data_IF_562357963063
#
_entry.id   IF_562357963063
#
_cell.length_a   1.000
_cell.length_b   1.000
_cell.length_c   1.000
_cell.angle_alpha   90.00
_cell.angle_beta   90.00
_cell.angle_gamma   90.00
#
_symmetry.space_group_name_H-M   'P 1'
#
loop_
_entity.id
_entity.type
_entity.pdbx_description
1 polymer ?
#
# COMPACT_ATOMS: atom_id res chain seq x y z
N UNK A 1 10.64 -6.84 22.05
CA UNK A 1 11.04 -7.39 21.27
C UNK A 1 12.59 -7.35 20.70
N UNK A 2 13.31 -8.07 21.30
CA UNK A 2 14.93 -8.01 21.03
C UNK A 2 15.31 -8.47 19.44
N UNK A 3 15.91 -7.74 18.70
CA UNK A 3 16.43 -8.41 17.48
C UNK A 3 17.19 -9.14 16.77
N UNK A 4 17.13 -10.35 18.42
CA UNK A 4 18.71 -11.17 17.97
C UNK A 4 18.02 -12.32 16.73
N UNK A 5 16.90 -12.81 16.17
CA UNK A 5 16.49 -13.38 15.21
C UNK A 5 15.52 -12.87 14.38
N UNK A 6 15.99 -11.78 12.83
CA UNK A 6 15.13 -12.17 11.91
C UNK A 6 14.88 -13.38 11.64
N UNK A 7 13.57 -14.31 11.36
CA UNK A 7 13.61 -15.91 10.65
C UNK A 7 12.92 -14.91 9.16
N UNK A 8 13.80 -15.99 8.47
CA UNK A 8 13.29 -15.54 6.61
C UNK A 8 11.98 -16.14 6.14
N UNK A 9 11.23 -15.33 5.72
CA UNK A 9 9.91 -16.05 5.12
C UNK A 9 9.93 -17.91 4.48
N UNK A 10 9.43 -18.60 4.75
CA UNK A 10 9.58 -19.93 4.82
C UNK A 10 8.73 -19.88 2.81
N UNK A 11 9.92 -20.81 2.41
CA UNK A 11 9.78 -20.85 1.13
C UNK A 11 8.99 -22.29 0.51
N UNK A 12 9.35 -22.66 1.15
CA UNK A 12 9.59 -24.26 0.57
C UNK A 12 8.77 -25.19 2.06
N UNK A 13 8.42 -24.95 2.69
CA UNK A 13 7.52 -25.44 3.69
C UNK A 13 6.75 -24.28 4.74
N UNK A 14 5.57 -24.74 4.50
CA UNK A 14 4.17 -24.30 5.54
C UNK A 14 4.76 -23.88 7.04
N UNK A 15 3.69 -23.09 7.41
CA UNK A 15 4.03 -22.73 8.53
C UNK A 15 3.09 -23.53 9.65
N UNK A 16 3.63 -23.79 10.94
CA UNK A 16 3.33 -24.37 12.05
C UNK A 16 1.81 -24.01 12.56
N UNK A 17 1.85 -22.76 12.41
CA UNK A 17 0.55 -22.23 13.26
C UNK A 17 0.52 -20.43 12.30
N UNK A 18 -1.19 -20.22 12.65
CA UNK A 18 -1.13 -18.67 12.15
C UNK A 18 0.02 -17.51 12.85
N UNK A 19 0.23 -17.93 13.83
CA UNK A 19 0.93 -16.88 15.34
C UNK A 19 2.82 -16.85 14.30
N UNK A 20 3.12 -18.38 14.12
CA UNK A 20 4.09 -18.05 13.52
C UNK A 20 4.28 -17.31 12.21
N UNK A 21 3.29 -17.25 10.99
CA UNK A 21 3.29 -16.42 9.90
C UNK A 21 2.94 -15.28 10.20
N UNK A 22 2.05 -14.32 11.70
CA UNK A 22 2.21 -13.17 11.33
C UNK A 22 2.96 -12.88 12.31
N UNK A 23 3.92 -13.50 13.52
CA UNK A 23 5.02 -13.05 13.87
C UNK A 23 6.12 -12.57 13.05
N UNK A 24 6.90 -13.48 12.12
CA UNK A 24 7.18 -13.91 11.19
C UNK A 24 7.53 -12.18 10.06
N UNK A 25 5.93 -12.10 9.84
CA UNK A 25 5.65 -11.04 8.86
C UNK A 25 5.57 -9.55 9.62
N UNK A 26 5.39 -10.02 10.76
CA UNK A 26 5.07 -8.40 11.45
C UNK A 26 6.76 -8.06 11.66
N UNK A 27 7.54 -8.44 12.29
CA UNK A 27 8.81 -8.27 12.39
C UNK A 27 9.43 -7.60 11.22
N UNK A 28 9.46 -8.84 10.24
CA UNK A 28 9.83 -8.59 8.66
C UNK A 28 9.46 -6.98 8.33
N UNK A 29 8.17 -6.90 8.62
CA UNK A 29 7.52 -5.26 8.50
C UNK A 29 8.07 -4.41 8.77
N UNK A 30 8.10 -4.47 10.14
CA UNK A 30 8.59 -3.34 11.03
C UNK A 30 10.40 -3.49 10.37
N UNK A 31 10.76 -4.10 10.33
CA UNK A 31 12.60 -4.34 10.13
C UNK A 31 12.22 -2.97 8.74
N UNK A 32 11.89 -3.51 7.68
CA UNK A 32 11.97 -2.85 6.44
C UNK A 32 10.96 -1.15 6.91
N UNK A 33 11.04 -1.30 7.36
CA UNK A 33 10.20 0.35 8.23
C UNK A 33 11.15 1.07 8.98
N UNK A 34 11.71 0.37 9.84
CA UNK A 34 12.59 0.92 10.72
C UNK A 34 13.92 0.91 10.67
N UNK A 35 14.73 0.05 9.78
CA UNK A 35 16.14 0.08 9.69
C UNK A 35 17.13 0.78 9.31
N UNK A 36 16.70 1.65 8.16
CA UNK A 36 17.35 2.85 7.85
C UNK A 36 17.48 3.65 8.57
N UNK A 37 15.96 4.01 9.48
CA UNK A 37 15.93 5.15 10.45
C UNK A 37 17.32 4.74 11.92
N UNK A 38 16.79 3.14 12.10
CA UNK A 38 17.92 2.96 13.65
C UNK A 38 19.13 3.22 13.14
N UNK A 39 19.68 2.86 11.98
CA UNK A 39 21.07 2.37 11.47
C UNK A 39 21.41 4.38 10.90
N UNK A 40 20.74 4.90 10.69
CA UNK A 40 21.01 6.35 10.67
C UNK A 40 21.21 7.28 11.79
N UNK A 41 20.39 6.99 12.66
CA UNK A 41 20.44 7.10 14.11
C UNK A 41 21.80 6.78 14.78
N UNK A 42 21.72 5.80 14.65
CA UNK A 42 22.71 4.65 15.82
C UNK A 42 24.28 5.25 15.14
N UNK A 43 24.13 5.86 13.38
CA UNK A 43 25.72 5.92 13.00
C UNK A 43 25.95 7.59 13.43
N UNK A 44 24.58 8.42 13.43
CA UNK A 44 24.80 10.09 14.26
C UNK A 44 25.12 10.10 15.66
N UNK A 45 24.56 8.91 16.37
CA UNK A 45 25.05 8.91 17.88
C UNK A 45 26.52 8.58 17.64
N UNK A 46 27.44 7.87 17.24
CA UNK A 46 29.00 7.29 17.50
C UNK A 46 29.79 8.24 16.80
N UNK A 47 29.28 8.35 15.69
CA UNK A 47 30.11 9.18 14.78
C UNK A 47 30.06 10.65 14.32
N UNK A 48 28.52 11.28 14.50
CA UNK A 48 28.14 12.43 13.75
C UNK A 48 27.89 12.47 12.53
N UNK A 49 28.01 11.52 12.04
CA UNK A 49 27.57 11.16 10.77
C UNK A 49 26.41 11.25 10.37
N UNK A 50 25.88 12.06 9.30
CA UNK A 50 24.57 11.72 8.36
C UNK A 50 24.52 11.01 7.16
N UNK A 51 24.64 10.11 6.86
CA UNK A 51 23.72 9.57 5.38
C UNK A 51 22.43 10.29 5.37
N UNK A 52 22.47 11.07 4.20
CA UNK A 52 20.82 10.92 3.18
C UNK A 52 20.50 10.33 2.79
N UNK A 53 20.99 9.13 2.41
CA UNK A 53 20.49 7.95 1.86
C UNK A 53 19.11 7.27 2.77
N UNK A 54 19.77 7.35 3.97
CA UNK A 54 19.25 6.34 5.33
C UNK A 54 18.88 7.53 6.00
N UNK A 55 18.76 8.31 6.12
CA UNK A 55 18.42 9.75 7.11
C UNK A 55 18.26 11.16 6.85
N UNK A 56 17.44 11.72 6.09
CA UNK A 56 17.69 12.99 6.20
C UNK A 56 17.62 13.75 7.58
N UNK A 57 18.40 14.83 7.88
CA UNK A 57 17.88 15.16 9.04
C UNK A 57 17.90 17.20 9.02
N UNK A 58 17.15 17.12 9.97
CA UNK A 58 16.46 18.70 9.86
C UNK A 58 16.59 19.88 11.32
N UNK A 59 17.03 20.80 11.18
CA UNK A 59 16.97 21.55 11.98
C UNK A 59 15.62 22.63 12.09
N UNK A 60 15.06 22.52 13.44
CA UNK A 60 13.71 22.34 13.77
C UNK A 60 13.30 23.73 14.64
N UNK A 61 12.90 24.70 14.44
CA UNK A 61 11.97 24.88 15.24
C UNK A 61 10.86 25.47 15.61
N UNK A 62 9.91 25.99 16.40
CA UNK A 62 8.55 25.72 16.85
C UNK A 62 8.15 27.08 16.29
N UNK A 63 7.23 27.16 15.13
CA UNK A 63 6.39 28.32 14.58
C UNK A 63 5.15 28.60 15.66
N UNK A 64 4.48 27.55 15.43
CA UNK A 64 2.96 28.24 15.83
C UNK A 64 2.85 26.45 16.06
N UNK A 65 1.77 26.43 17.41
CA UNK A 65 0.90 25.43 17.92
C UNK A 65 -0.61 25.99 17.50
N UNK A 66 -1.08 24.74 16.74
CA UNK A 66 -2.47 24.93 16.21
C UNK A 66 -3.06 23.75 16.82
N UNK A 67 -4.40 23.95 16.58
CA UNK A 67 -5.51 22.64 17.04
C UNK A 67 -6.64 22.70 16.29
N UNK A 68 -7.27 21.53 15.70
CA UNK A 68 -8.69 21.29 15.60
C UNK A 68 -9.53 21.29 16.67
N UNK A 69 -10.66 20.60 16.72
CA UNK A 69 -11.64 20.04 17.51
C UNK A 69 -10.98 19.03 18.09
N UNK A 70 -10.49 18.12 17.82
CA UNK A 70 -9.72 16.92 18.69
C UNK A 70 -8.52 16.75 18.39
N UNK A 71 -7.53 17.08 17.71
CA UNK A 71 -6.05 17.16 17.65
C UNK A 71 -5.41 18.34 17.58
N UNK A 72 -4.06 18.20 18.01
CA UNK A 72 -2.98 19.36 18.24
C UNK A 72 -1.95 19.24 17.45
N UNK A 73 -1.77 19.93 16.61
CA UNK A 73 -0.72 20.07 15.27
C UNK A 73 0.30 21.14 15.38
N UNK A 74 1.25 20.30 15.04
CA UNK A 74 2.86 21.77 15.43
C UNK A 74 2.82 22.22 14.25
N UNK A 75 3.16 23.23 13.55
CA UNK A 75 4.07 24.02 12.83
C UNK A 75 5.37 24.06 12.95
N UNK A 76 6.35 23.35 12.60
CA UNK A 76 7.73 23.29 12.34
C UNK A 76 8.21 24.21 11.24
N UNK A 77 9.13 25.14 11.31
CA UNK A 77 10.37 25.25 10.56
C UNK A 77 11.20 24.16 10.48
N UNK A 78 11.54 23.96 9.48
CA UNK A 78 12.76 22.92 9.21
C UNK A 78 13.56 23.62 7.99
N UNK A 79 14.27 23.16 8.63
CA UNK A 79 16.25 23.81 7.70
C UNK A 79 16.88 22.54 7.12
N UNK A 80 17.46 22.44 6.60
CA UNK A 80 18.12 21.25 6.43
C UNK A 80 19.34 20.96 7.08
N UNK A 81 19.83 20.20 7.74
CA UNK A 81 21.28 19.67 8.55
C UNK A 81 22.20 19.73 7.05
N UNK A 82 23.27 20.77 6.47
CA UNK A 82 24.14 20.33 6.37
C UNK A 82 25.19 20.31 7.22
N UNK A 83 25.99 19.71 7.66
CA UNK A 83 27.47 19.68 8.25
C UNK A 83 28.26 19.73 6.90
N UNK A 84 29.03 21.11 7.27
CA UNK A 84 30.06 21.49 6.01
C UNK A 84 30.83 20.67 5.28
N UNK A 85 30.92 20.85 3.63
CA UNK A 85 31.91 21.17 2.73
C UNK A 85 32.43 19.55 2.78
N UNK A 86 32.79 18.67 1.79
CA UNK A 86 33.20 18.32 0.74
C UNK A 86 32.34 17.52 0.29
N UNK A 87 31.78 17.73 -1.20
CA UNK A 87 31.23 17.24 -1.87
C UNK A 87 30.82 18.01 -2.71
N UNK A 88 31.65 18.62 -3.93
CA UNK A 88 31.14 19.34 -4.79
C UNK A 88 30.22 17.98 -5.85
N UNK A 89 29.52 17.94 -5.75
CA UNK A 89 28.37 17.86 -6.71
C UNK A 89 27.08 18.36 -6.82
N UNK A 90 27.06 19.55 -7.42
CA UNK A 90 25.38 20.12 -7.49
C UNK A 90 24.80 18.99 -8.62
N UNK A 91 24.14 18.12 -7.16
CA UNK A 91 22.55 17.50 -8.11
C UNK A 91 21.73 18.64 -7.78
N UNK A 92 21.69 19.22 -8.81
CA UNK A 92 19.99 20.03 -8.80
C UNK A 92 19.48 19.14 -9.45
N UNK A 93 17.93 19.18 -8.82
CA UNK A 93 16.35 18.59 -8.72
C UNK A 93 16.88 17.26 -7.61
N UNK A 94 16.27 17.66 -6.54
CA UNK A 94 14.67 17.41 -6.43
C UNK A 94 13.96 18.10 -5.43
N UNK A 95 12.68 18.72 -5.57
CA UNK A 95 11.78 19.21 -4.62
C UNK A 95 11.70 18.38 -3.31
N UNK A 96 12.56 18.60 -2.03
CA UNK A 96 12.46 17.71 -1.24
C UNK A 96 11.36 18.10 -0.11
N UNK A 97 10.22 17.59 -0.84
CA UNK A 97 9.03 18.26 -0.34
C UNK A 97 8.99 16.66 0.97
N UNK A 98 9.09 17.44 1.93
CA UNK A 98 8.51 16.33 3.18
C UNK A 98 7.04 15.57 2.80
N UNK A 99 6.66 14.12 3.14
CA UNK A 99 5.93 13.27 2.58
C UNK A 99 4.70 13.60 3.46
N UNK A 100 3.60 13.79 3.02
CA UNK A 100 2.44 13.55 3.91
C UNK A 100 2.29 12.38 4.82
N UNK A 101 2.50 12.03 6.18
CA UNK A 101 2.59 10.87 6.51
C UNK A 101 4.22 10.18 6.80
N UNK A 102 4.98 10.97 6.71
CA UNK A 102 5.88 10.49 6.88
C UNK A 102 6.62 10.19 7.87
N UNK A 103 6.96 9.34 8.88
CA UNK A 103 7.43 9.46 10.30
C UNK A 103 8.72 10.04 10.59
N UNK A 104 8.46 10.99 11.88
CA UNK A 104 9.37 11.93 11.75
C UNK A 104 10.24 11.76 13.44
N UNK A 105 11.43 11.62 13.85
CA UNK A 105 11.97 10.95 14.90
C UNK A 105 12.68 12.47 15.41
N UNK A 106 12.22 13.54 16.31
CA UNK A 106 12.52 14.36 17.05
C UNK A 106 13.21 14.47 17.88
N UNK A 107 14.35 14.63 18.52
CA UNK A 107 15.77 14.93 19.80
C UNK A 107 15.96 16.22 20.09
N UNK A 108 15.02 17.02 21.25
CA UNK A 108 15.29 18.31 21.79
C UNK A 108 16.78 18.15 22.27
N UNK A 109 17.34 17.17 22.83
CA UNK A 109 19.14 17.33 23.32
C UNK A 109 20.03 17.22 22.19
N UNK A 110 19.43 17.09 20.34
CA UNK A 110 20.52 17.12 19.78
C UNK A 110 21.09 15.43 19.37
N UNK A 111 21.15 14.64 21.05
CA UNK A 111 21.49 13.36 20.66
C UNK A 111 20.92 12.20 20.62
N UNK A 112 19.35 12.29 20.27
CA UNK A 112 18.74 11.12 20.28
C UNK A 112 18.82 9.74 21.15
N UNK A 113 18.65 10.59 22.44
CA UNK A 113 19.17 9.80 23.60
C UNK A 113 17.80 9.70 24.42
N UNK A 114 16.65 10.79 24.03
CA UNK A 114 15.11 10.75 24.23
C UNK A 114 14.44 11.28 22.95
N UNK A 115 14.07 9.89 22.32
CA UNK A 115 13.32 10.16 20.77
C UNK A 115 11.22 10.51 21.19
N UNK A 116 11.44 11.26 20.15
CA UNK A 116 9.82 12.00 20.39
C UNK A 116 9.58 11.87 18.97
N UNK A 117 8.40 10.86 18.79
CA UNK A 117 8.02 10.62 17.16
C UNK A 117 7.03 11.57 16.92
N UNK A 118 6.67 11.68 15.56
CA UNK A 118 5.52 12.39 15.19
C UNK A 118 5.27 11.75 13.78
N UNK A 119 4.15 11.98 13.51
CA UNK A 119 3.64 11.80 11.78
C UNK A 119 3.87 13.47 11.14
N UNK A 120 4.03 13.09 9.97
CA UNK A 120 3.42 14.85 9.17
C UNK A 120 2.18 14.96 8.21
N UNK A 121 1.26 16.10 9.02
CA UNK A 121 -0.07 15.85 8.67
C UNK A 121 -0.36 16.67 7.27
N UNK A 122 -1.61 16.47 6.68
CA UNK A 122 -1.74 16.87 5.62
C UNK A 122 -2.42 18.59 6.00
N UNK A 123 -2.10 19.99 6.05
CA UNK A 123 -2.76 20.61 5.88
C UNK A 123 -2.94 21.44 5.24
N UNK A 124 -3.65 22.34 5.20
CA UNK A 124 -4.74 23.28 4.22
C UNK A 124 -3.28 24.57 3.40
N UNK A 125 -2.76 24.24 2.13
CA UNK A 125 -2.61 25.08 2.00
C UNK A 125 -2.33 26.90 1.84
N UNK A 126 -3.20 27.24 2.43
CA UNK A 126 -3.29 28.54 2.86
C UNK A 126 -2.60 28.41 4.35
N UNK A 127 -1.83 27.62 4.83
CA UNK A 127 -1.30 28.10 5.70
C UNK A 127 0.58 28.05 5.51
N UNK A 128 0.83 27.14 4.43
CA UNK A 128 2.01 27.48 3.17
C UNK A 128 2.15 28.78 2.96
N UNK A 129 0.90 29.61 2.37
CA UNK A 129 1.41 30.58 1.80
C UNK A 129 1.62 32.31 2.40
N UNK A 130 2.27 31.72 3.65
CA UNK A 130 2.74 32.59 4.03
C UNK A 130 4.71 32.58 4.72
N UNK A 131 5.06 31.35 3.68
CA UNK A 131 6.80 30.83 3.62
C UNK A 131 7.13 31.70 2.26
N UNK A 132 8.12 32.52 2.64
CA UNK A 132 8.47 33.53 1.65
C UNK A 132 8.86 32.44 0.39
N UNK A 133 8.86 32.59 -0.53
CA UNK A 133 9.86 31.82 -1.50
C UNK A 133 11.20 31.56 -1.81
N UNK A 134 11.81 32.60 -0.74
CA UNK A 134 13.07 32.76 -1.24
C UNK A 134 13.54 31.96 0.32
N UNK A 135 12.82 31.75 1.26
CA UNK A 135 13.88 31.28 2.42
C UNK A 135 14.13 29.69 2.26
N UNK A 136 15.46 29.42 2.58
CA UNK A 136 15.52 27.71 2.40
C UNK A 136 15.01 26.78 3.66
N UNK A 137 13.95 27.62 4.55
CA UNK A 137 13.09 27.39 5.46
C UNK A 137 11.76 26.69 4.64
N UNK A 138 11.41 25.46 5.05
CA UNK A 138 10.19 24.66 5.10
C UNK A 138 9.27 24.39 6.01
N UNK A 139 8.29 25.39 6.42
CA UNK A 139 7.09 24.89 6.91
C UNK A 139 6.23 23.57 7.13
N UNK A 140 6.49 22.52 8.48
CA UNK A 140 6.02 21.33 7.98
C UNK A 140 5.18 21.02 9.58
N UNK A 141 3.77 21.33 9.06
CA UNK A 141 2.71 20.52 10.45
C UNK A 141 2.98 19.32 10.64
N UNK A 142 3.32 18.71 11.86
CA UNK A 142 3.44 17.45 12.20
C UNK A 142 2.34 17.26 13.68
N UNK A 143 2.00 15.93 13.72
CA UNK A 143 0.91 15.33 15.09
C UNK A 143 2.15 14.61 16.46
N UNK A 144 2.05 14.33 17.15
CA UNK A 144 2.99 13.96 18.20
C UNK A 144 2.40 12.40 18.08
N UNK A 145 3.40 11.35 18.30
CA UNK A 145 2.06 9.87 18.03
C UNK A 145 2.28 9.99 19.77
N UNK A 146 1.28 10.70 20.41
CA UNK A 146 0.68 9.87 21.73
C UNK A 146 1.36 9.08 22.47
N UNK A 147 0.38 8.14 21.80
CA UNK A 147 0.70 6.66 22.29
C UNK A 147 1.35 5.64 22.47
N UNK A 148 2.98 6.55 21.48
CA UNK A 148 3.97 5.84 21.41
C UNK A 148 5.35 6.64 21.75
N UNK A 149 5.15 7.81 22.25
CA UNK A 149 5.93 8.54 23.11
C UNK A 149 5.90 8.45 24.66
N UNK A 150 7.01 8.39 25.24
CA UNK A 150 7.22 8.12 26.24
C UNK A 150 7.14 10.13 27.31
N UNK A 151 7.24 10.60 26.78
CA UNK A 151 6.89 12.21 27.80
C UNK A 151 5.98 12.99 26.89
N UNK A 152 5.05 13.05 27.84
CA UNK A 152 3.41 13.62 27.58
C UNK A 152 3.53 14.84 26.52
N UNK A 153 2.52 14.92 25.53
CA UNK A 153 2.87 15.92 24.48
C UNK A 153 2.69 17.40 25.52
N UNK A 154 2.90 17.88 26.47
CA UNK A 154 2.60 18.81 26.81
C UNK A 154 3.99 19.13 27.50
N UNK A 155 5.10 18.37 27.77
CA UNK A 155 5.79 18.70 28.16
C UNK A 155 6.86 18.71 26.89
N UNK A 156 6.72 17.53 25.83
CA UNK A 156 7.52 18.43 24.42
C UNK A 156 6.97 19.26 23.74
N UNK A 157 5.85 20.10 24.26
CA UNK A 157 5.88 21.53 23.80
C UNK A 157 6.24 22.68 24.50
N UNK A 158 6.08 22.34 26.03
CA UNK A 158 7.09 23.07 26.55
C UNK A 158 8.39 23.24 26.21
N UNK A 159 9.43 22.22 26.39
CA UNK A 159 10.54 22.15 25.96
C UNK A 159 11.14 22.68 24.19
N UNK A 160 9.73 22.30 23.20
CA UNK A 160 10.16 22.69 21.88
C UNK A 160 9.65 24.38 22.09
N UNK A 161 8.77 24.98 23.07
CA UNK A 161 8.86 26.56 22.82
C UNK A 161 9.94 27.14 23.51
N UNK A 162 10.59 27.00 24.68
CA UNK A 162 11.57 27.05 25.16
C UNK A 162 13.43 27.33 23.94
N UNK A 163 13.67 25.87 23.71
CA UNK A 163 14.68 25.72 22.74
C UNK A 163 14.31 26.90 22.05
N UNK A 164 13.39 26.95 21.50
CA UNK A 164 12.92 28.27 19.91
C UNK A 164 12.92 29.51 20.72
N UNK A 165 12.45 29.69 21.93
CA UNK A 165 12.90 31.32 22.34
C UNK A 165 13.82 31.79 22.97
N UNK A 166 15.12 30.43 23.21
CA UNK A 166 16.15 30.90 23.43
C UNK A 166 16.91 30.90 22.04
N UNK A 167 16.34 31.09 21.19
CA UNK A 167 17.03 31.02 19.66
C UNK A 167 17.80 30.02 19.20
N UNK A 168 17.61 28.64 19.70
CA UNK A 168 18.38 27.50 19.80
C UNK A 168 17.34 26.80 18.69
N UNK A 169 17.76 25.37 18.34
CA UNK A 169 16.96 24.29 17.29
C UNK A 169 16.67 23.15 17.98
N UNK A 170 15.95 22.15 17.52
CA UNK A 170 16.32 20.70 17.87
C UNK A 170 16.51 20.20 16.90
N UNK A 171 16.59 18.86 16.73
CA UNK A 171 16.66 17.93 15.82
C UNK A 171 16.10 17.27 15.19
N UNK A 172 15.57 17.04 13.77
CA UNK A 172 14.66 15.93 13.55
C UNK A 172 15.06 15.32 12.27
N UNK A 173 14.94 14.13 12.51
CA UNK A 173 15.45 13.20 11.36
C UNK A 173 13.93 12.22 10.63
N UNK A 174 14.20 12.63 9.56
CA UNK A 174 12.87 11.50 8.56
C UNK A 174 13.67 10.55 8.26
N UNK A 175 12.49 9.32 8.20
CA UNK A 175 12.74 8.08 7.23
C UNK A 175 12.57 8.21 6.22
N UNK A 176 13.59 7.62 5.06
CA UNK A 176 12.78 7.61 3.79
C UNK A 176 11.69 6.18 3.43
N UNK A 177 11.87 5.62 4.11
CA UNK A 177 10.98 5.15 4.19
C UNK A 177 9.38 5.77 4.73
N UNK A 178 8.33 5.22 3.83
CA UNK A 178 6.84 6.03 3.69
C UNK A 178 6.52 5.69 4.91
N UNK A 179 6.38 5.10 6.12
CA UNK A 179 5.77 5.05 7.23
C UNK A 179 4.10 5.44 6.83
N UNK A 180 3.32 5.57 6.54
CA UNK A 180 1.55 5.65 6.41
C UNK A 180 1.57 4.28 5.54
N UNK A 181 2.51 3.81 4.49
CA UNK A 181 1.82 2.04 4.22
C UNK A 181 2.29 1.02 4.79
N UNK A 182 3.20 1.51 5.77
CA UNK A 182 3.61 0.23 7.27
C UNK A 182 2.84 0.53 8.11
N UNK A 183 2.36 1.72 8.87
CA UNK A 183 2.11 1.67 10.01
C UNK A 183 0.79 1.18 10.26
N UNK A 184 -0.13 1.18 8.88
CA UNK A 184 -1.80 0.57 9.48
C UNK A 184 -1.71 -0.67 9.34
N UNK A 185 -0.81 -1.45 8.28
CA UNK A 185 -0.70 -2.60 7.88
C UNK A 185 0.06 -3.48 9.35
N UNK A 186 0.86 -2.78 10.02
CA UNK A 186 1.36 -3.36 11.18
C UNK A 186 0.10 -3.45 12.49
N UNK A 187 -0.80 -2.63 12.16
CA UNK A 187 -1.87 -2.66 13.38
C UNK A 187 -2.88 -3.41 13.27
N UNK A 188 -3.23 -3.82 11.58
CA UNK A 188 -4.20 -4.58 11.31
C UNK A 188 -3.21 -5.99 11.46
N UNK A 189 -1.86 -6.40 11.59
CA UNK A 189 -1.43 -7.46 11.85
C UNK A 189 -1.62 -8.06 13.39
N UNK A 190 -1.99 -6.70 14.42
CA UNK A 190 -1.81 -7.02 15.56
C UNK A 190 -3.48 -7.02 16.56
N UNK A 191 -4.23 -6.84 15.54
CA UNK A 191 -5.72 -7.00 15.35
C UNK A 191 -6.09 -8.38 15.28
N UNK A 192 -5.72 -8.83 13.76
CA UNK A 192 -5.73 -10.01 13.29
C UNK A 192 -5.25 -10.90 14.29
N UNK A 193 -3.94 -11.06 14.79
CA UNK A 193 -3.78 -12.09 15.89
C UNK A 193 -4.23 -11.78 17.31
N UNK A 194 -4.73 -11.03 17.40
CA UNK A 194 -5.75 -10.51 18.99
C UNK A 194 -6.99 -10.94 18.55
N UNK A 195 -7.54 -11.25 18.00
CA UNK A 195 -9.65 -11.77 17.39
C UNK A 195 -9.19 -13.14 16.38
N UNK A 196 -8.11 -13.29 16.59
CA UNK A 196 -7.44 -15.16 15.24
C UNK A 196 -8.53 -14.84 13.91
N UNK A 197 -8.52 -13.32 13.24
CA UNK A 197 -9.14 -13.55 12.30
C UNK A 197 -8.65 -13.50 11.41
N UNK A 198 -6.98 -14.19 10.80
CA UNK A 198 -7.07 -13.97 9.83
C UNK A 198 -7.62 -14.75 8.87
N UNK A 199 -7.70 -13.83 7.38
CA UNK A 199 -8.22 -14.43 5.96
C UNK A 199 -7.08 -15.34 5.42
N UNK A 200 -7.78 -16.39 5.17
CA UNK A 200 -7.04 -17.80 4.19
C UNK A 200 -5.98 -18.29 4.62
N UNK A 201 -6.12 -18.91 6.04
CA UNK A 201 -5.30 -19.60 6.41
C UNK A 201 -4.92 -20.48 5.83
N UNK A 202 -5.87 -21.57 5.17
CA UNK A 202 -5.38 -22.56 4.70
C UNK A 202 -4.73 -22.43 3.66
N UNK A 203 -4.34 -21.58 2.66
CA UNK A 203 -3.69 -21.02 1.54
C UNK A 203 -2.47 -20.65 2.34
N UNK A 204 -2.42 -18.95 2.89
CA UNK A 204 -1.20 -18.28 3.28
C UNK A 204 -0.72 -19.37 4.31
N UNK A 205 -0.71 -20.28 4.71
CA UNK A 205 -0.28 -20.18 6.38
C UNK A 205 -0.31 -21.77 5.98
N UNK A 206 -0.92 -22.94 6.03
CA UNK A 206 -0.66 -24.18 5.76
C UNK A 206 -0.40 -24.64 4.35
N UNK A 207 -0.25 -23.83 3.33
CA UNK A 207 -0.39 -24.53 2.00
C UNK A 207 -0.97 -25.10 1.59
N UNK A 208 -2.65 -25.42 2.38
CA UNK A 208 -3.24 -26.62 1.34
C UNK A 208 -3.85 -26.07 0.35
N UNK A 209 -4.18 -27.04 -0.63
CA UNK A 209 -5.30 -26.65 -1.90
C UNK A 209 -6.45 -26.40 -1.46
N UNK A 210 -7.43 -25.25 -1.50
CA UNK A 210 -8.43 -24.62 -1.18
C UNK A 210 -9.40 -25.55 -2.00
N UNK A 211 -11.21 -25.21 -1.85
CA UNK A 211 -12.03 -25.56 -2.32
C UNK A 211 -11.94 -24.18 -3.28
N UNK A 212 -12.99 -24.36 -4.40
CA UNK A 212 -13.27 -23.56 -5.15
C UNK A 212 -14.39 -22.24 -4.67
N UNK A 213 -13.78 -21.00 -5.11
CA UNK A 213 -14.62 -19.97 -4.43
C UNK A 213 -16.22 -20.40 -4.51
N UNK A 214 -17.06 -19.83 -3.35
CA UNK A 214 -18.57 -20.20 -3.56
C UNK A 214 -19.13 -20.07 -4.50
N UNK A 215 -19.01 -18.97 -5.06
CA UNK A 215 -19.96 -18.46 -6.54
C UNK A 215 -19.65 -19.35 -7.13
N UNK A 216 -18.54 -19.93 -8.05
CA UNK A 216 -18.20 -20.90 -9.15
C UNK A 216 -18.93 -21.82 -8.83
N UNK A 217 -19.45 -22.32 -7.74
CA UNK A 217 -20.25 -23.25 -7.43
C UNK A 217 -21.81 -23.36 -7.36
N UNK A 218 -22.68 -22.28 -7.45
CA UNK A 218 -23.58 -22.03 -7.84
C UNK A 218 -24.39 -21.73 -8.79
N UNK A 219 -25.12 -22.95 -8.77
CA UNK A 219 -25.68 -23.55 -10.22
C UNK A 219 -27.46 -22.25 -11.07
N UNK A 220 -27.49 -20.93 -9.92
CA UNK A 220 -28.21 -20.10 -10.40
C UNK A 220 -27.31 -18.88 -11.15
N UNK A 221 -25.69 -19.03 -10.79
CA UNK A 221 -25.39 -18.07 -11.38
C UNK A 221 -24.92 -17.97 -13.10
N UNK A 222 -25.46 -16.68 -13.45
CA UNK A 222 -25.19 -16.20 -14.12
C UNK A 222 -23.77 -16.05 -14.72
N UNK A 223 -23.56 -16.13 -16.13
CA UNK A 223 -21.57 -16.12 -16.01
C UNK A 223 -22.29 -15.88 -18.01
N UNK A 224 -21.03 -14.78 -18.48
CA UNK A 224 -20.83 -14.42 -19.91
C UNK A 224 -20.04 -14.84 -19.90
N UNK A 225 -19.73 -15.90 -21.19
CA UNK A 225 -18.79 -16.89 -21.62
C UNK A 225 -18.29 -16.09 -22.94
N UNK A 226 -18.56 -15.28 -23.49
CA UNK A 226 -18.50 -14.94 -24.46
C UNK A 226 -16.93 -13.80 -24.33
N UNK A 227 -16.73 -13.50 -23.03
CA UNK A 227 -15.62 -12.97 -22.67
C UNK A 227 -14.59 -13.91 -22.98
N UNK A 228 -14.31 -15.19 -22.93
CA UNK A 228 -13.27 -16.26 -23.00
C UNK A 228 -13.44 -16.95 -24.44
N UNK A 229 -15.01 -17.43 -24.79
CA UNK A 229 -15.01 -18.56 -25.85
C UNK A 229 -16.03 -17.59 -27.03
N UNK A 230 -15.66 -17.56 -28.59
CA UNK A 230 -16.06 -16.84 -29.75
C UNK A 230 -17.55 -17.72 -29.51
N UNK A 231 -18.93 -16.87 -30.15
CA UNK A 231 -20.24 -17.73 -29.79
C UNK A 231 -20.04 -18.36 -31.08
N UNK A 232 -20.93 -19.81 -31.20
CA UNK A 232 -20.96 -20.26 -32.06
C UNK A 232 -21.62 -20.09 -33.08
N UNK A 233 -21.61 -19.37 -33.81
CA UNK A 233 -22.55 -19.25 -35.33
C UNK A 233 -24.02 -17.76 -34.98
N UNK A 234 -23.31 -17.41 -34.23
CA UNK A 234 -23.52 -16.32 -33.24
C UNK A 234 -25.14 -16.01 -32.58
N UNK A 235 -25.25 -17.92 -31.68
CA UNK A 235 -26.37 -18.29 -30.75
C UNK A 235 -25.36 -18.03 -29.56
N UNK A 236 -26.52 -18.24 -28.47
CA UNK A 236 -25.84 -18.44 -27.22
C UNK A 236 -25.68 -19.33 -26.80
N UNK A 237 -24.50 -19.59 -25.74
CA UNK A 237 -23.95 -20.79 -25.64
C UNK A 237 -25.10 -21.72 -24.92
N UNK A 238 -25.36 -22.79 -25.62
CA UNK A 238 -26.41 -23.98 -24.62
C UNK A 238 -25.54 -24.86 -24.20
N UNK A 239 -26.14 -25.46 -22.96
CA UNK A 239 -25.37 -26.54 -22.26
C UNK A 239 -26.71 -27.56 -22.14
N UNK A 240 -26.13 -29.05 -21.90
CA UNK A 240 -27.12 -30.09 -22.00
C UNK A 240 -28.10 -30.11 -21.22
N UNK A 241 -29.74 -29.99 -22.28
CA UNK A 241 -30.74 -30.07 -21.75
C UNK A 241 -31.19 -30.70 -20.16
N UNK A 242 -31.59 -29.39 -19.29
CA UNK A 242 -32.01 -29.84 -18.47
C UNK A 242 -31.02 -29.83 -17.01
N UNK A 243 -29.90 -29.50 -17.14
CA UNK A 243 -28.76 -29.53 -15.92
C UNK A 243 -28.39 -28.29 -15.87
N UNK A 244 -29.15 -27.50 -14.63
CA UNK A 244 -28.42 -26.42 -14.10
C UNK A 244 -26.94 -26.60 -13.98
N UNK A 245 -26.00 -26.40 -14.53
CA UNK A 245 -24.45 -26.37 -14.44
C UNK A 245 -24.03 -25.46 -13.50
N UNK A 246 -22.99 -25.24 -12.85
CA UNK A 246 -22.03 -24.38 -11.85
C UNK A 246 -21.38 -23.45 -13.00
N UNK A 247 -20.93 -22.39 -12.79
CA UNK A 247 -20.09 -21.57 -13.69
C UNK A 247 -18.57 -22.56 -14.23
N UNK A 248 -18.25 -23.51 -12.87
CA UNK A 248 -17.39 -24.37 -13.00
C UNK A 248 -17.52 -25.54 -14.11
N UNK A 249 -18.53 -26.23 -14.07
CA UNK A 249 -19.16 -27.04 -14.91
C UNK A 249 -19.50 -26.47 -16.19
N UNK A 250 -19.54 -25.64 -16.40
CA UNK A 250 -19.57 -24.76 -17.43
C UNK A 250 -18.53 -24.54 -18.50
N UNK A 251 -17.12 -23.79 -17.30
CA UNK A 251 -16.27 -23.97 -18.37
C UNK A 251 -15.66 -25.09 -18.70
N UNK A 252 -15.78 -26.19 -17.81
CA UNK A 252 -15.02 -27.81 -18.16
C UNK A 252 -15.70 -27.92 -19.69
N UNK A 253 -16.92 -28.18 -19.53
CA UNK A 253 -17.93 -28.31 -20.87
C UNK A 253 -17.94 -27.34 -21.99
N UNK A 254 -17.55 -26.24 -21.81
CA UNK A 254 -16.98 -25.55 -23.31
C UNK A 254 -15.81 -26.02 -23.73
N UNK A 255 -14.61 -25.75 -22.64
CA UNK A 255 -13.40 -26.40 -22.77
C UNK A 255 -12.96 -27.58 -23.60
N UNK A 256 -13.82 -28.58 -23.34
CA UNK A 256 -14.13 -30.10 -23.95
C UNK A 256 -14.50 -29.93 -25.02
N UNK A 257 -15.74 -29.20 -25.34
CA UNK A 257 -16.52 -29.15 -26.80
C UNK A 257 -15.65 -27.93 -27.61
N UNK A 258 -15.33 -26.52 -26.78
CA UNK A 258 -15.06 -25.83 -28.51
C UNK A 258 -13.52 -25.79 -27.97
N UNK A 259 -13.37 -26.65 -27.19
CA UNK A 259 -11.16 -26.68 -27.34
C UNK A 259 -10.67 -25.15 -27.41
N UNK A 260 -9.68 -25.01 -28.13
CA UNK A 260 -8.57 -24.32 -28.21
C UNK A 260 -8.76 -23.32 -29.78
N UNK A 261 -9.43 -23.96 -30.41
CA UNK A 261 -9.76 -23.33 -32.01
C UNK A 261 -10.70 -22.20 -32.06
N UNK A 262 -11.84 -21.87 -31.13
CA UNK A 262 -12.87 -21.28 -30.96
C UNK A 262 -12.80 -20.12 -29.51
N UNK A 263 -11.38 -20.63 -28.95
CA UNK A 263 -10.73 -19.57 -27.41
C UNK A 263 -10.61 -18.29 -27.92
N UNK A 264 -10.80 -16.95 -27.38
CA UNK A 264 -10.34 -15.86 -27.67
C UNK A 264 -9.01 -15.23 -26.70
N UNK A 265 -8.09 -16.65 -25.96
CA UNK A 265 -7.45 -16.98 -25.26
C UNK A 265 -6.39 -17.99 -25.96
N UNK A 266 -4.98 -18.04 -25.52
CA UNK A 266 -3.79 -19.02 -25.75
C UNK A 266 -4.49 -19.88 -24.95
N UNK A 267 -3.63 -21.49 -25.25
CA UNK A 267 -3.20 -22.09 -23.79
C UNK A 267 -3.17 -22.03 -22.36
N UNK A 268 -2.09 -21.04 -22.11
CA UNK A 268 -1.45 -20.69 -20.72
C UNK A 268 -2.52 -20.08 -19.91
N UNK A 269 -3.03 -19.04 -20.59
CA UNK A 269 -4.61 -18.00 -20.51
C UNK A 269 -5.27 -18.68 -19.51
N UNK A 270 -5.86 -19.45 -20.75
CA UNK A 270 -6.87 -20.39 -20.43
C UNK A 270 -6.89 -21.07 -19.28
N UNK A 271 -5.44 -22.15 -19.14
CA UNK A 271 -5.21 -22.12 -17.96
C UNK A 271 -5.30 -21.42 -16.63
N UNK A 272 -5.08 -20.40 -16.80
CA UNK A 272 -4.82 -19.24 -15.70
C UNK A 272 -6.59 -19.24 -15.33
N UNK A 273 -7.29 -19.08 -16.21
CA UNK A 273 -8.87 -19.06 -16.32
C UNK A 273 -9.36 -20.18 -15.16
N UNK A 274 -8.83 -21.02 -15.44
CA UNK A 274 -9.19 -22.40 -14.75
C UNK A 274 -8.66 -22.40 -13.56
N UNK A 275 -7.47 -21.96 -13.35
CA UNK A 275 -6.76 -21.71 -12.12
C UNK A 275 -7.60 -20.69 -11.09
N UNK A 276 -7.52 -19.90 -11.74
CA UNK A 276 -8.75 -18.76 -11.27
C UNK A 276 -10.06 -19.23 -10.72
N UNK A 277 -11.01 -20.26 -11.14
CA UNK A 277 -12.45 -20.69 -10.94
C UNK A 277 -12.35 -22.09 -9.97
N UNK A 278 -10.67 -22.40 -10.38
CA UNK A 278 -10.97 -23.83 -8.98
C UNK A 278 -10.71 -23.02 -7.74
N UNK A 279 -9.86 -22.17 -7.74
CA UNK A 279 -8.63 -21.88 -6.25
C UNK A 279 -8.95 -20.46 -6.05
N UNK A 280 -9.17 -19.84 -4.24
CA UNK A 280 -9.23 -19.13 -3.74
C UNK A 280 -8.64 -18.35 -3.93
N UNK A 281 -7.42 -18.40 -4.31
CA UNK A 281 -6.42 -18.17 -4.48
C UNK A 281 -5.69 -18.21 -5.61
N UNK A 282 -5.24 -17.45 -6.90
CA UNK A 282 -4.31 -17.54 -7.75
C UNK A 282 -3.44 -17.03 -7.98
N UNK A 283 -2.10 -17.19 -8.43
CA UNK A 283 -0.96 -16.76 -8.64
C UNK A 283 -0.97 -17.09 -10.38
N UNK A 284 -0.84 -15.63 -10.90
CA UNK A 284 -0.70 -15.79 -12.25
C UNK A 284 0.60 -15.00 -12.66
N UNK A 285 1.96 -15.85 -13.26
CA UNK A 285 2.94 -15.39 -13.48
C UNK A 285 3.62 -15.55 -14.80
N UNK A 286 3.59 -14.33 -15.70
CA UNK A 286 3.93 -14.32 -16.90
C UNK A 286 4.88 -13.48 -17.24
N UNK A 287 6.38 -13.90 -18.19
CA UNK A 287 7.26 -12.64 -18.90
C UNK A 287 6.24 -11.08 -19.16
N UNK A 288 7.28 -9.94 -19.32
CA UNK A 288 6.81 -8.71 -20.06
C UNK A 288 5.82 -8.91 -21.51
N UNK A 289 5.13 -8.65 -21.66
CA UNK A 289 4.14 -8.84 -23.02
C UNK A 289 2.90 -9.92 -23.37
N UNK A 290 3.10 -10.64 -22.11
CA UNK A 290 2.30 -11.92 -22.30
C UNK A 290 0.93 -11.71 -21.93
N UNK A 291 0.45 -10.49 -22.22
CA UNK A 291 -1.21 -10.37 -22.00
C UNK A 291 -1.78 -10.32 -20.74
N UNK A 292 -0.56 -10.35 -19.02
CA UNK A 292 -1.44 -10.12 -18.05
C UNK A 292 -2.29 -9.44 -17.36
N UNK A 293 -2.20 -8.12 -17.90
CA UNK A 293 -3.16 -7.28 -17.66
C UNK A 293 -4.59 -7.12 -18.58
N UNK A 294 -4.26 -8.15 -19.80
CA UNK A 294 -5.36 -8.14 -20.89
C UNK A 294 -6.34 -9.06 -20.65
N UNK A 295 -5.40 -10.60 -19.54
CA UNK A 295 -6.12 -11.04 -18.72
C UNK A 295 -6.80 -10.54 -17.73
N UNK A 296 -5.92 -10.46 -17.03
CA UNK A 296 -6.65 -9.42 -15.51
C UNK A 296 -8.32 -8.94 -15.79
N UNK A 297 -7.95 -7.99 -16.81
CA UNK A 297 -9.49 -7.58 -17.50
C UNK A 297 -10.68 -8.33 -17.57
N UNK A 298 -10.33 -9.23 -18.12
CA UNK A 298 -11.15 -10.28 -18.98
C UNK A 298 -11.45 -11.25 -17.39
N UNK A 299 -10.84 -11.24 -16.48
CA UNK A 299 -11.35 -12.27 -15.24
C UNK A 299 -12.18 -10.90 -14.53
N UNK A 300 -12.14 -9.66 -14.59
CA UNK A 300 -12.65 -8.83 -14.02
C UNK A 300 -14.22 -8.80 -14.67
N UNK A 301 -14.37 -8.51 -15.91
CA UNK A 301 -15.32 -8.55 -16.77
C UNK A 301 -16.59 -10.10 -16.49
N UNK A 302 -15.79 -11.25 -16.42
CA UNK A 302 -16.04 -12.18 -15.99
C UNK A 302 -16.60 -12.16 -14.19
N UNK A 303 -16.13 -11.97 -13.33
CA UNK A 303 -16.58 -11.58 -12.55
C UNK A 303 -17.68 -10.55 -12.12
N UNK A 304 -18.23 -9.74 -12.87
CA UNK A 304 -18.93 -8.48 -13.76
C UNK A 304 -19.87 -9.16 -13.43
N UNK A 305 -20.02 -9.70 -15.12
CA UNK A 305 -20.76 -10.71 -15.40
C UNK A 305 -21.48 -11.72 -14.25
N UNK A 306 -20.87 -12.63 -13.44
CA UNK A 306 -21.18 -13.26 -12.56
C UNK A 306 -22.08 -12.42 -11.04
N UNK A 307 -22.04 -11.07 -11.50
CA UNK A 307 -22.50 -10.36 -10.40
C UNK A 307 -22.33 -9.94 -9.33
N UNK A 308 -20.79 -10.66 -9.15
CA UNK A 308 -20.03 -10.53 -8.06
C UNK A 308 -19.72 -9.57 -7.17
N UNK A 309 -19.97 -8.24 -7.87
CA UNK A 309 -19.73 -6.60 -7.44
C UNK A 309 -21.07 -6.19 -6.57
N UNK A 310 -22.00 -7.06 -6.74
CA UNK A 310 -23.70 -7.09 -5.96
C UNK A 310 -23.27 -7.46 -4.38
N UNK A 311 -22.40 -8.52 -4.08
CA UNK A 311 -21.67 -9.04 -3.25
C UNK A 311 -21.02 -8.26 -2.19
N UNK A 312 -20.09 -6.74 -2.78
CA UNK A 312 -19.03 -6.33 -2.26
C UNK A 312 -18.17 -5.58 -3.29
N UNK A 313 -17.54 -4.86 -3.22
CA UNK A 313 -16.87 -4.30 -4.09
C UNK A 313 -15.36 -5.13 -4.61
N UNK A 314 -15.24 -4.97 -5.88
CA UNK A 314 -14.11 -5.67 -5.90
C UNK A 314 -12.54 -4.76 -6.25
N UNK A 315 -11.64 -4.98 -5.18
CA UNK A 315 -10.64 -4.30 -4.78
C UNK A 315 -9.43 -4.60 -5.96
N UNK A 316 -9.02 -3.88 -6.64
CA UNK A 316 -8.23 -3.93 -7.63
C UNK A 316 -6.68 -2.95 -7.25
N UNK A 317 -5.46 -3.96 -6.82
CA UNK A 317 -4.36 -2.79 -6.44
C UNK A 317 -3.29 -3.07 -7.14
N UNK A 318 -2.29 -2.38 -7.85
CA UNK A 318 -1.31 -2.29 -8.42
C UNK A 318 0.00 -1.35 -7.82
N UNK A 319 1.34 -1.78 -7.96
CA UNK A 319 2.33 -0.95 -7.64
C UNK A 319 2.76 0.54 -7.72
N UNK A 320 2.37 0.64 -9.45
CA UNK A 320 2.78 1.69 -10.20
C UNK A 320 1.18 2.23 -10.45
N UNK A 321 0.88 3.61 -10.43
CA UNK A 321 -0.29 4.15 -11.24
C UNK A 321 -0.49 4.55 -12.31
N UNK A 322 0.38 4.48 -13.14
CA UNK A 322 0.08 4.24 -14.63
C UNK A 322 -0.24 2.22 -15.12
N UNK A 323 0.11 1.70 -14.32
CA UNK A 323 -0.45 0.14 -14.44
C UNK A 323 -1.71 0.12 -14.57
N UNK A 324 -2.22 0.55 -13.01
CA UNK A 324 -3.37 1.04 -12.87
C UNK A 324 -4.23 1.70 -13.90
N UNK A 325 -4.12 2.78 -14.35
CA UNK A 325 -4.31 3.56 -15.25
C UNK A 325 -5.04 3.04 -16.45
N UNK A 326 -3.97 2.03 -17.05
CA UNK A 326 -3.86 0.93 -18.62
C UNK A 326 -5.25 0.47 -17.81
N UNK A 327 -5.22 -0.74 -16.94
CA UNK A 327 -5.72 -1.83 -16.50
C UNK A 327 -7.63 -0.82 -16.24
N UNK A 328 -7.89 0.11 -15.85
CA UNK A 328 -8.98 0.98 -15.63
C UNK A 328 -9.52 1.12 -16.92
N UNK A 329 -8.99 1.98 -17.82
CA UNK A 329 -9.56 1.90 -19.68
C UNK A 329 -10.39 0.79 -19.85
N UNK A 330 -8.73 -0.23 -20.14
CA UNK A 330 -9.81 -1.51 -20.41
C UNK A 330 -10.97 -1.86 -19.68
N UNK A 331 -11.11 -1.58 -18.36
CA UNK A 331 -12.48 -1.92 -17.87
C UNK A 331 -13.42 -0.96 -17.74
N UNK A 332 -13.28 0.30 -18.26
CA UNK A 332 -14.67 1.45 -18.85
C UNK A 332 -15.25 1.17 -19.69
N UNK A 333 -14.65 0.81 -20.53
CA UNK A 333 -15.39 0.20 -22.24
C UNK A 333 -16.54 -0.75 -21.83
N UNK A 334 -16.72 -1.65 -20.46
CA UNK A 334 -17.79 -2.53 -19.94
C UNK A 334 -18.23 -2.00 -18.84
N UNK A 335 -17.97 -1.25 -17.79
CA UNK A 335 -18.28 -0.84 -16.63
C UNK A 335 -18.24 0.18 -16.51
N UNK A 336 -18.37 1.53 -17.47
CA UNK A 336 -18.25 3.05 -17.36
C UNK A 336 -18.57 3.76 -15.57
N UNK A 337 -19.72 2.83 -15.19
CA UNK A 337 -20.52 3.94 -13.94
C UNK A 337 -19.95 2.92 -12.73
N UNK A 338 -19.22 2.13 -12.10
CA UNK A 338 -18.90 1.10 -11.59
C UNK A 338 -17.45 1.03 -11.19
N UNK A 339 -16.88 2.05 -11.44
CA UNK A 339 -15.64 1.91 -11.15
C UNK A 339 -15.16 3.26 -10.36
N UNK A 340 -14.71 2.74 -9.00
CA UNK A 340 -14.47 4.40 -8.56
C UNK A 340 -12.77 3.97 -8.01
N UNK A 341 -11.81 5.32 -8.38
CA UNK A 341 -10.37 5.28 -8.41
C UNK A 341 -9.85 5.65 -7.47
N UNK A 342 -8.69 5.17 -6.41
CA UNK A 342 -8.48 5.80 -5.11
C UNK A 342 -6.64 6.04 -5.44
N UNK A 343 -5.95 7.42 -5.62
CA UNK A 343 -5.16 8.25 -5.73
C UNK A 343 -4.97 8.89 -6.71
N UNK A 344 -3.63 9.31 -7.00
CA UNK A 344 -3.50 10.33 -7.78
C UNK A 344 -3.55 10.06 -9.63
N UNK A 345 -4.51 10.26 -10.26
CA UNK A 345 -4.94 10.02 -11.32
C UNK A 345 -3.67 10.55 -12.59
N UNK A 346 -3.13 9.86 -13.68
CA UNK A 346 -2.60 10.12 -14.81
C UNK A 346 -3.34 10.94 -16.07
N UNK A 347 -4.54 11.02 -16.00
CA UNK A 347 -5.48 11.81 -16.79
C UNK A 347 -7.11 11.68 -16.37
N UNK A 348 -7.13 12.92 -17.22
CA UNK A 348 -8.13 13.44 -17.61
C UNK A 348 -9.65 12.30 -16.95
N UNK A 349 -9.31 11.82 -18.00
CA UNK A 349 -10.47 11.02 -18.16
C UNK A 349 -10.76 10.00 -16.69
N UNK A 350 -9.70 9.44 -16.24
CA UNK A 350 -9.28 8.68 -14.72
C UNK A 350 -9.88 9.57 -13.24
N UNK A 351 -9.51 11.01 -13.51
CA UNK A 351 -10.02 11.99 -12.81
C UNK A 351 -11.25 11.92 -12.13
N UNK A 352 -12.22 11.54 -13.49
CA UNK A 352 -13.67 12.05 -13.50
C UNK A 352 -14.06 11.03 -12.48
N UNK A 353 -13.63 9.70 -12.39
CA UNK A 353 -13.88 8.62 -11.33
C UNK A 353 -13.15 8.57 -10.23
N UNK A 354 -12.14 9.74 -10.25
CA UNK A 354 -11.54 9.23 -8.79
C UNK A 354 -12.08 9.35 -7.66
N UNK A 355 -12.26 9.08 -6.45
CA UNK A 355 -12.71 9.23 -4.97
C UNK A 355 -12.84 10.86 -4.95
N UNK A 356 -13.85 11.75 -5.09
CA UNK A 356 -13.67 12.81 -4.24
C UNK A 356 -13.83 13.25 -2.91
N UNK A 357 -12.82 13.24 -2.15
CA UNK A 357 -12.88 13.53 -0.94
C UNK A 357 -13.39 14.87 -0.47
#
# INVERSE_FOLDING_TARGET
FDLKSLEAIKRKTPYTSTEEYLDINYRLLREECFRNLCDGIQNYRENQICDAQKMKMYRITLQRITGGNTQIFLLLNCMDYYEKENSLEEEEDTSNEILYGSLMCISLSKKFDRLIWATVVNCDPRLHAQSNPNSNIKTVPVRLCSDRNKMKNIDVLLELSRITNEGDHALMAESPTFYSAFGPCMDRFKEMHKKDDMPLVDELVFAKKSDPPKYTHDKEQKCDWSIIFEKPNGYDFTFPQGQKLSPIEQFKYLQETMGTSQSLLDETQMLAIKNFLENRVSLIQGPPGTGKSFLGARILRLMLSMGIHKRGPILVMTYKNFALDHFLESCLEYSPDNIVRIGKAGNEKLSEINLKN
#
